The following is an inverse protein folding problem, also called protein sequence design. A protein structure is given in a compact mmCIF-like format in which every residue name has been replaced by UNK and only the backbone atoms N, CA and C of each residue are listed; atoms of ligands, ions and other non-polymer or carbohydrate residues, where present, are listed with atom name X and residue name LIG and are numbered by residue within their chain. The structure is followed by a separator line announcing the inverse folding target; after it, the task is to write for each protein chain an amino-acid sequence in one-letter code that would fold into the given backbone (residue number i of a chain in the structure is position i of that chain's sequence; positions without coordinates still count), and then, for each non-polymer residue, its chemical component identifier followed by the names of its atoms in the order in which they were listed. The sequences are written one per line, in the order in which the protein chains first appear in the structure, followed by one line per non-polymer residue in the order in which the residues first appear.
data_IF_167370778318
#
_entry.id   IF_167370778318
#
_cell.length_a   1.000
_cell.length_b   1.000
_cell.length_c   1.000
_cell.angle_alpha   90.00
_cell.angle_beta   90.00
_cell.angle_gamma   90.00
#
_symmetry.space_group_name_H-M   'P 1'
#
loop_
_entity.id
_entity.type
_entity.pdbx_description
1 polymer ?
#
# COMPACT_ATOMS: atom_id res chain seq x y z
N UNK A 1 44.53 33.87 -14.18
CA UNK A 1 43.20 33.89 -14.44
C UNK A 1 42.72 32.82 -14.65
N UNK A 2 42.46 32.06 -13.62
CA UNK A 2 42.34 32.26 -12.06
C UNK A 2 41.73 32.95 -11.47
N UNK A 3 40.36 32.12 -12.22
CA UNK A 3 39.00 33.12 -11.97
C UNK A 3 38.12 31.61 -11.24
N UNK A 4 37.46 31.26 -10.21
CA UNK A 4 37.89 31.78 -8.72
C UNK A 4 37.09 32.30 -8.10
N UNK A 5 35.76 32.60 -7.31
CA UNK A 5 36.00 30.33 -6.43
C UNK A 5 35.02 29.95 -7.08
N UNK A 6 33.87 29.30 -6.95
CA UNK A 6 33.04 29.71 -4.68
C UNK A 6 31.83 27.95 -5.01
N UNK A 7 31.77 27.43 -3.56
CA UNK A 7 30.76 26.87 -3.50
C UNK A 7 29.53 27.30 -2.37
N UNK A 8 28.72 26.25 -2.07
CA UNK A 8 27.88 26.67 -1.03
C UNK A 8 27.21 25.06 -0.84
N UNK A 9 27.74 24.51 0.24
CA UNK A 9 26.78 23.59 1.06
C UNK A 9 25.61 23.74 1.55
N UNK A 10 24.71 22.79 1.31
CA UNK A 10 23.55 22.92 1.97
C UNK A 10 23.46 21.81 3.76
N UNK A 11 24.03 22.11 4.68
CA UNK A 11 23.83 21.36 5.92
C UNK A 11 22.19 21.28 6.11
N UNK A 12 21.72 20.11 6.79
CA UNK A 12 20.20 20.18 7.65
C UNK A 12 20.60 19.32 8.80
N UNK A 13 20.88 20.40 9.96
CA UNK A 13 21.06 19.73 10.76
C UNK A 13 19.62 18.75 11.50
N UNK A 14 20.26 17.60 12.42
CA UNK A 14 19.56 16.70 13.01
C UNK A 14 18.83 17.31 14.20
N UNK A 15 17.56 17.61 14.49
CA UNK A 15 17.35 18.26 16.06
C UNK A 15 16.70 16.55 17.06
N UNK A 16 17.71 16.35 17.60
CA UNK A 16 17.20 15.70 18.57
C UNK A 16 17.08 16.46 19.77
N UNK A 17 15.31 15.50 20.39
CA UNK A 17 14.64 16.23 21.23
C UNK A 17 14.64 15.23 22.49
N UNK A 18 15.78 15.28 23.15
CA UNK A 18 15.43 13.74 24.39
C UNK A 18 14.27 14.97 25.84
N UNK A 19 13.74 14.68 26.11
CA UNK A 19 13.74 15.12 27.20
C UNK A 19 13.22 13.71 28.29
N UNK A 20 13.39 13.29 29.13
CA UNK A 20 13.40 12.06 30.70
C UNK A 20 11.98 13.07 31.37
N UNK A 21 11.26 12.15 31.21
CA UNK A 21 10.46 12.05 32.94
C UNK A 21 10.41 10.65 33.26
N UNK A 22 11.07 10.87 34.44
CA UNK A 22 11.01 9.69 35.31
C UNK A 22 9.77 9.09 36.60
N UNK A 23 9.16 8.35 36.52
CA UNK A 23 8.45 7.79 37.57
C UNK A 23 8.58 6.38 37.89
N UNK A 24 9.30 6.34 39.25
CA UNK A 24 9.50 4.90 39.71
C UNK A 24 8.34 4.95 41.15
N UNK A 25 7.95 3.93 40.88
CA UNK A 25 6.83 2.90 41.95
C UNK A 25 7.31 1.55 42.24
N UNK A 26 7.70 0.52 43.27
CA UNK A 26 8.24 -0.21 43.71
C UNK A 26 7.13 -1.07 44.49
N UNK A 27 7.27 -2.43 43.84
CA UNK A 27 6.52 -3.74 44.92
C UNK A 27 5.36 -3.28 45.56
N UNK A 28 4.91 -4.13 45.79
CA UNK A 28 4.53 -4.88 46.75
C UNK A 28 3.74 -6.46 46.59
N UNK A 29 4.46 -7.90 47.19
CA UNK A 29 3.71 -9.32 46.93
C UNK A 29 3.13 -9.44 47.83
N UNK A 30 1.94 -9.69 48.16
CA UNK A 30 1.53 -11.16 48.90
C UNK A 30 0.90 -12.34 48.30
N UNK A 31 1.10 -13.50 48.92
CA UNK A 31 0.63 -14.83 48.48
C UNK A 31 -0.57 -15.63 49.58
N UNK A 32 -1.43 -15.87 48.95
CA UNK A 32 -2.44 -16.94 49.74
C UNK A 32 -3.26 -17.23 48.98
N UNK A 33 -3.88 -18.31 49.03
CA UNK A 33 -3.87 -19.67 49.70
C UNK A 33 -4.96 -20.70 49.13
N UNK A 34 -4.36 -21.89 49.16
CA UNK A 34 -5.31 -22.97 48.98
C UNK A 34 -6.69 -23.12 49.26
N UNK A 35 -8.09 -23.25 48.71
CA UNK A 35 -8.50 -24.74 49.05
C UNK A 35 -9.01 -25.25 48.13
N UNK A 36 -9.82 -26.83 48.23
CA UNK A 36 -10.16 -27.69 47.23
C UNK A 36 -11.91 -27.38 47.84
N UNK A 37 -13.17 -27.77 47.34
CA UNK A 37 -14.41 -28.54 47.22
C UNK A 37 -14.59 -28.52 45.56
N UNK A 38 -15.41 -29.26 45.34
CA UNK A 38 -16.05 -30.38 45.01
C UNK A 38 -17.18 -29.94 44.88
N UNK A 39 -18.28 -30.75 43.91
CA UNK A 39 -19.82 -29.94 43.37
C UNK A 39 -20.92 -30.57 44.33
N UNK A 40 -21.67 -29.78 43.63
CA UNK A 40 -22.86 -30.35 43.65
C UNK A 40 -23.81 -30.24 42.24
N UNK A 41 -24.80 -30.85 41.53
CA UNK A 41 -25.14 -30.89 40.70
C UNK A 41 -26.45 -30.58 40.87
N UNK A 42 -27.17 -29.11 40.36
CA UNK A 42 -28.26 -29.02 40.58
C UNK A 42 -29.27 -27.89 39.12
N UNK A 43 -30.08 -28.75 38.21
CA UNK A 43 -30.30 -28.53 37.22
C UNK A 43 -31.37 -27.22 37.40
N UNK A 44 -31.30 -26.09 36.95
CA UNK A 44 -32.16 -25.04 36.29
C UNK A 44 -31.95 -24.61 34.91
N UNK A 45 -33.16 -24.36 34.38
CA UNK A 45 -33.71 -24.64 33.05
C UNK A 45 -33.64 -23.09 32.47
N UNK A 46 -32.27 -22.30 32.26
CA UNK A 46 -32.09 -21.24 31.81
C UNK A 46 -32.50 -21.02 29.86
N UNK A 47 -33.21 -19.84 29.72
CA UNK A 47 -33.86 -19.77 28.61
C UNK A 47 -33.00 -19.07 27.64
N UNK A 48 -32.76 -19.86 26.71
CA UNK A 48 -31.80 -19.38 25.53
C UNK A 48 -32.21 -18.36 24.43
N UNK A 49 -32.32 -17.05 24.87
CA UNK A 49 -32.74 -15.74 24.28
C UNK A 49 -31.49 -15.82 23.45
N UNK A 50 -31.52 -16.29 22.26
CA UNK A 50 -30.75 -15.94 21.20
C UNK A 50 -30.87 -14.58 20.57
N UNK A 51 -29.99 -13.77 21.45
CA UNK A 51 -29.53 -12.35 21.02
C UNK A 51 -28.27 -12.37 20.44
N UNK A 52 -28.94 -12.64 18.56
CA UNK A 52 -28.43 -12.90 17.14
C UNK A 52 -27.82 -11.53 17.33
N UNK A 53 -26.59 -11.04 17.98
CA UNK A 53 -25.43 -9.62 17.42
C UNK A 53 -25.20 -9.84 15.73
N UNK A 54 -25.95 -8.97 15.17
CA UNK A 54 -25.79 -8.43 13.40
C UNK A 54 -24.36 -8.51 13.58
N UNK A 55 -23.74 -9.13 13.34
CA UNK A 55 -22.18 -8.63 13.17
C UNK A 55 -22.36 -7.58 11.75
N UNK A 56 -21.96 -6.23 12.11
CA UNK A 56 -22.11 -5.57 10.36
C UNK A 56 -20.79 -6.01 9.91
N UNK A 57 -20.86 -7.25 9.35
CA UNK A 57 -20.63 -7.41 7.60
C UNK A 57 -20.48 -6.37 7.06
N UNK A 58 -19.59 -5.70 7.20
CA UNK A 58 -19.37 -4.53 6.02
C UNK A 58 -19.62 -5.54 4.64
N UNK A 59 -20.53 -5.57 3.54
CA UNK A 59 -20.60 -6.42 2.12
C UNK A 59 -18.86 -5.91 1.85
N UNK A 60 -17.54 -6.35 1.89
CA UNK A 60 -16.61 -6.51 1.06
C UNK A 60 -16.90 -6.08 0.11
N UNK A 61 -16.53 -4.43 -0.56
CA UNK A 61 -16.56 -4.15 -2.44
C UNK A 61 -15.59 -4.63 -2.88
N UNK A 62 -15.73 -6.11 -3.36
CA UNK A 62 -14.52 -6.32 -3.96
C UNK A 62 -14.53 -6.08 -5.54
N UNK A 63 -13.90 -4.81 -5.54
CA UNK A 63 -13.47 -4.20 -6.78
C UNK A 63 -13.04 -5.17 -7.32
N UNK A 64 -12.99 -5.53 -8.67
CA UNK A 64 -12.19 -6.61 -9.62
C UNK A 64 -10.97 -5.67 -10.00
N UNK A 65 -10.25 -5.48 -9.31
CA UNK A 65 -8.87 -5.31 -9.18
C UNK A 65 -8.18 -6.33 -10.56
N UNK A 66 -7.60 -6.19 -10.95
CA UNK A 66 -6.78 -6.77 -12.28
C UNK A 66 -5.08 -7.49 -11.62
N UNK A 67 -5.19 -7.29 -9.64
CA UNK A 67 -4.36 -7.91 -9.08
C UNK A 67 -4.12 -9.25 -9.05
N UNK A 68 -3.42 -10.02 -10.06
CA UNK A 68 -2.80 -11.28 -9.90
C UNK A 68 -2.01 -11.60 -9.34
N UNK A 69 -2.17 -12.34 -7.93
CA UNK A 69 -1.44 -12.75 -7.25
C UNK A 69 0.24 -12.54 -7.26
N UNK A 70 1.27 -12.06 -6.72
CA UNK A 70 2.16 -12.18 -7.59
C UNK A 70 3.21 -13.32 -8.01
N UNK A 71 4.08 -13.59 -8.26
CA UNK A 71 4.64 -15.49 -8.50
C UNK A 71 5.28 -15.36 -7.06
N UNK A 72 6.05 -14.43 -6.81
CA UNK A 72 6.64 -14.59 -5.28
C UNK A 72 5.91 -15.00 -4.54
N UNK A 73 4.42 -14.35 -4.20
CA UNK A 73 3.65 -14.87 -3.51
C UNK A 73 2.65 -15.98 -3.53
N UNK A 74 3.48 -16.86 -4.50
CA UNK A 74 2.79 -18.28 -5.01
C UNK A 74 3.88 -19.37 -5.02
N UNK A 75 4.98 -18.86 -4.80
CA UNK A 75 6.32 -19.60 -4.24
C UNK A 75 6.25 -20.57 -2.99
N UNK A 76 6.37 -21.75 -2.77
CA UNK A 76 6.44 -22.42 -1.55
C UNK A 76 7.37 -21.49 -0.52
N UNK A 77 6.62 -21.49 0.89
CA UNK A 77 6.43 -20.21 2.00
C UNK A 77 7.81 -20.45 2.64
N UNK A 78 8.42 -21.67 2.25
CA UNK A 78 10.00 -21.39 2.95
C UNK A 78 11.09 -21.28 2.33
N UNK A 79 10.75 -21.22 0.74
CA UNK A 79 11.76 -20.10 -0.28
C UNK A 79 11.51 -19.48 0.39
N UNK A 80 10.44 -17.89 0.22
CA UNK A 80 9.79 -17.01 0.52
C UNK A 80 10.47 -16.20 1.88
N UNK A 81 10.43 -16.87 2.73
CA UNK A 81 10.95 -16.56 4.10
C UNK A 81 12.59 -17.02 4.06
N UNK A 82 12.78 -17.72 3.38
CA UNK A 82 14.30 -18.02 3.02
C UNK A 82 15.54 -16.83 2.61
N UNK A 83 14.32 -16.14 1.68
CA UNK A 83 14.95 -14.70 0.74
C UNK A 83 15.08 -13.59 2.06
N UNK A 84 13.71 -13.85 2.55
CA UNK A 84 13.52 -12.53 3.31
C UNK A 84 14.20 -12.63 4.52
N UNK A 85 14.69 -14.08 5.30
CA UNK A 85 15.90 -14.26 6.27
C UNK A 85 16.98 -13.25 6.07
N UNK A 86 17.39 -13.11 4.78
CA UNK A 86 18.45 -12.74 3.70
C UNK A 86 18.95 -11.46 4.82
N UNK A 87 17.32 -10.54 4.23
CA UNK A 87 17.45 -9.16 5.12
C UNK A 87 17.02 -9.02 5.95
N UNK A 88 16.21 -10.00 6.91
CA UNK A 88 15.49 -9.79 8.51
C UNK A 88 16.75 -10.09 9.35
N UNK A 89 17.62 -10.95 9.11
CA UNK A 89 18.56 -11.33 10.09
C UNK A 89 18.32 -12.42 10.84
N UNK A 90 16.61 -12.65 10.81
CA UNK A 90 16.26 -13.28 11.89
C UNK A 90 15.84 -14.75 11.47
N UNK A 91 15.61 -15.63 12.77
CA UNK A 91 15.32 -16.80 12.32
C UNK A 91 14.04 -17.44 12.41
N UNK A 92 13.12 -17.22 11.61
CA UNK A 92 11.86 -17.32 11.47
C UNK A 92 11.04 -19.03 12.47
N UNK A 93 11.23 -19.22 13.46
CA UNK A 93 11.23 -21.04 13.82
C UNK A 93 9.64 -20.93 14.05
N UNK A 94 8.77 -19.86 14.44
CA UNK A 94 7.57 -20.30 15.08
C UNK A 94 6.79 -20.22 13.80
N UNK A 95 5.57 -20.86 13.83
CA UNK A 95 4.58 -20.79 12.94
C UNK A 95 3.49 -19.90 12.89
N UNK A 96 3.80 -19.01 14.40
CA UNK A 96 2.82 -17.93 14.35
C UNK A 96 3.50 -16.84 13.15
N UNK A 97 4.61 -16.83 13.80
CA UNK A 97 5.71 -15.38 13.42
C UNK A 97 5.58 -15.76 12.14
N UNK A 98 5.62 -17.47 11.34
CA UNK A 98 5.75 -17.22 9.32
C UNK A 98 3.82 -17.06 8.88
N UNK A 99 3.19 -17.19 9.77
CA UNK A 99 1.74 -16.73 9.83
C UNK A 99 1.48 -15.20 9.26
N UNK A 100 2.06 -14.49 10.18
CA UNK A 100 2.12 -12.93 10.35
C UNK A 100 2.74 -12.43 9.78
N UNK A 101 3.76 -13.12 9.39
CA UNK A 101 5.02 -12.00 8.50
C UNK A 101 4.54 -12.46 6.87
N UNK A 102 3.88 -13.74 6.34
CA UNK A 102 3.40 -13.98 4.88
C UNK A 102 1.95 -12.78 4.94
N UNK A 103 1.20 -12.72 6.34
CA UNK A 103 0.18 -11.92 6.06
C UNK A 103 0.55 -10.99 5.43
N UNK A 104 1.37 -9.82 6.26
CA UNK A 104 1.95 -8.97 6.07
C UNK A 104 2.69 -8.33 5.07
N UNK A 105 3.63 -9.36 4.32
CA UNK A 105 4.07 -8.88 3.38
C UNK A 105 2.77 -8.98 2.17
N UNK A 106 2.11 -9.73 1.83
CA UNK A 106 0.92 -9.81 1.44
C UNK A 106 0.36 -8.21 1.19
N UNK A 107 -0.63 -7.96 2.67
CA UNK A 107 -0.94 -6.89 2.84
C UNK A 107 0.00 -5.40 2.44
N UNK A 108 1.00 -5.23 2.46
CA UNK A 108 1.97 -4.16 1.81
C UNK A 108 2.27 -4.24 0.35
N UNK A 109 2.51 -5.69 -0.04
CA UNK A 109 2.54 -5.62 -1.63
C UNK A 109 1.11 -5.49 -2.02
N UNK A 110 0.32 -5.67 -1.44
CA UNK A 110 -1.29 -4.97 -2.01
C UNK A 110 -1.60 -3.57 -2.17
N UNK A 111 -0.45 -2.95 -0.60
CA UNK A 111 -0.34 -1.43 -0.85
C UNK A 111 0.37 -0.67 -1.60
N UNK A 112 1.25 -1.38 -1.95
CA UNK A 112 2.60 -0.44 -2.87
C UNK A 112 1.45 -1.01 -4.78
N UNK A 113 1.21 -2.09 -4.66
CA UNK A 113 0.47 -2.42 -5.93
C UNK A 113 -0.54 -1.24 -6.03
N UNK A 114 -1.36 -0.53 -5.50
CA UNK A 114 -2.55 0.35 -5.87
C UNK A 114 -1.82 1.18 -5.66
N UNK A 115 -0.44 2.15 -5.30
CA UNK A 115 0.42 3.22 -4.91
C UNK A 115 0.51 3.23 -6.34
N UNK A 116 1.20 2.00 -7.09
CA UNK A 116 2.10 2.18 -8.52
C UNK A 116 0.22 2.26 -9.61
N UNK A 117 -0.20 1.70 -8.93
CA UNK A 117 -1.38 2.35 -9.71
C UNK A 117 -2.30 3.53 -9.71
N UNK A 118 -2.61 3.89 -8.48
CA UNK A 118 -2.40 5.61 -8.07
C UNK A 118 -2.01 6.33 -9.01
N UNK A 119 -0.67 5.89 -8.77
CA UNK A 119 0.09 7.63 -9.38
C UNK A 119 -0.01 7.06 -11.42
N UNK A 120 -0.24 5.88 -11.51
CA UNK A 120 -0.25 6.20 -13.27
C UNK A 120 -1.55 6.70 -13.69
N UNK A 121 -3.09 6.46 -12.64
CA UNK A 121 -4.07 7.34 -12.88
C UNK A 121 -4.27 8.33 -12.60
N UNK A 122 -3.52 8.66 -11.42
CA UNK A 122 -3.41 10.27 -11.35
C UNK A 122 -3.21 10.80 -12.27
N UNK A 123 -1.49 10.66 -13.20
CA UNK A 123 -0.85 11.14 -14.10
C UNK A 123 -2.06 11.14 -15.34
N UNK A 124 -2.77 10.15 -15.71
CA UNK A 124 -3.78 10.44 -16.71
C UNK A 124 -4.55 10.98 -16.24
N UNK A 125 -5.60 11.56 -15.45
CA UNK A 125 -6.07 12.75 -15.05
C UNK A 125 -6.19 13.80 -15.27
N UNK A 126 -4.88 14.17 -14.79
CA UNK A 126 -4.20 15.26 -14.77
C UNK A 126 -3.34 15.56 -16.29
N UNK A 127 -3.25 15.09 -16.50
CA UNK A 127 -2.72 15.11 -18.52
C UNK A 127 -3.75 15.08 -19.24
N UNK A 128 -4.76 14.32 -18.96
CA UNK A 128 -6.26 14.14 -19.54
C UNK A 128 -7.04 15.38 -20.06
N UNK A 129 -6.89 16.14 -18.54
CA UNK A 129 -7.74 16.93 -18.97
C UNK A 129 -7.09 18.41 -19.03
N UNK A 130 -5.82 18.35 -19.19
CA UNK A 130 -5.11 19.71 -19.33
C UNK A 130 -4.89 19.53 -20.74
N UNK A 131 -4.12 18.23 -21.49
CA UNK A 131 -4.31 18.98 -23.02
C UNK A 131 -5.86 17.81 -23.74
N UNK A 132 -6.75 17.41 -23.08
CA UNK A 132 -8.25 17.27 -23.62
C UNK A 132 -8.10 16.17 -24.38
N UNK A 133 -6.66 14.96 -24.16
CA UNK A 133 -6.52 14.09 -24.92
C UNK A 133 -6.26 12.60 -24.03
N UNK A 134 -6.58 11.71 -23.89
CA UNK A 134 -6.94 10.45 -23.28
C UNK A 134 -6.21 9.63 -23.49
N UNK A 135 -5.34 8.17 -22.81
CA UNK A 135 -4.58 6.99 -23.39
C UNK A 135 -5.98 6.34 -24.08
N UNK A 136 -5.57 5.52 -25.08
CA UNK A 136 -6.54 4.15 -25.82
C UNK A 136 -7.07 3.30 -24.86
N UNK A 137 -6.29 3.23 -23.69
CA UNK A 137 -6.83 2.16 -22.81
C UNK A 137 -7.69 2.97 -21.63
N UNK A 138 -7.88 3.93 -21.42
CA UNK A 138 -8.80 4.74 -21.16
C UNK A 138 -10.62 4.91 -21.78
N UNK A 139 -10.07 5.53 -22.97
CA UNK A 139 -11.33 4.87 -24.24
C UNK A 139 -11.98 4.10 -23.87
N UNK A 140 -10.98 2.52 -23.76
CA UNK A 140 -11.54 1.52 -24.05
C UNK A 140 -12.10 0.81 -22.84
N UNK A 141 -11.53 1.11 -21.82
CA UNK A 141 -12.53 1.01 -20.19
C UNK A 141 -13.65 1.78 -19.88
N UNK A 142 -13.67 2.98 -20.45
CA UNK A 142 -14.67 3.73 -19.97
C UNK A 142 -16.01 3.22 -21.48
N UNK A 143 -15.50 3.03 -22.39
CA UNK A 143 -16.28 2.87 -23.45
C UNK A 143 -16.95 3.79 -24.48
N UNK A 144 -16.25 4.56 -24.30
CA UNK A 144 -16.59 6.12 -24.95
C UNK A 144 -15.59 6.90 -25.65
N UNK A 145 -15.51 7.99 -26.15
CA UNK A 145 -14.58 8.64 -26.51
C UNK A 145 -14.94 9.82 -26.17
N UNK A 146 -15.46 10.18 -25.39
CA UNK A 146 -16.46 11.67 -24.87
C UNK A 146 -15.10 11.89 -23.61
N UNK A 147 -14.67 12.85 -23.60
CA UNK A 147 -13.91 13.58 -22.81
C UNK A 147 -14.50 13.61 -21.02
N UNK A 148 -15.82 14.27 -20.95
CA UNK A 148 -16.07 14.54 -19.91
C UNK A 148 -16.56 12.97 -19.06
N UNK A 149 -17.10 12.02 -19.95
CA UNK A 149 -17.40 10.52 -19.22
C UNK A 149 -15.84 9.83 -18.86
N UNK A 150 -14.68 10.42 -20.06
CA UNK A 150 -13.44 10.13 -19.15
C UNK A 150 -13.16 10.11 -18.55
N UNK A 151 -12.94 11.31 -18.11
CA UNK A 151 -12.95 11.83 -16.57
C UNK A 151 -13.21 11.65 -15.59
N UNK A 152 -14.74 11.34 -15.48
CA UNK A 152 -15.82 10.84 -14.72
C UNK A 152 -15.28 9.23 -14.37
N UNK A 153 -14.52 8.30 -15.57
CA UNK A 153 -14.41 7.54 -15.36
C UNK A 153 -13.07 7.61 -14.32
N UNK A 154 -12.14 7.75 -14.55
CA UNK A 154 -10.83 8.07 -13.99
C UNK A 154 -10.86 8.50 -12.63
N UNK A 155 -11.60 9.88 -12.79
CA UNK A 155 -12.09 9.86 -10.83
C UNK A 155 -12.76 9.08 -10.47
N UNK A 156 -13.42 8.52 -10.54
CA UNK A 156 -14.31 7.12 -9.94
C UNK A 156 -13.15 5.84 -9.80
N UNK A 157 -12.37 5.83 -10.88
CA UNK A 157 -11.69 4.38 -11.00
C UNK A 157 -10.36 4.94 -9.48
N UNK A 158 -10.10 5.89 -9.13
CA UNK A 158 -8.97 6.62 -8.53
C UNK A 158 -9.88 6.46 -7.20
N UNK A 159 -10.94 6.59 -6.66
CA UNK A 159 -11.49 6.72 -5.73
C UNK A 159 -11.93 5.14 -4.98
N UNK A 160 -12.04 4.21 -5.86
CA UNK A 160 -12.08 2.53 -6.01
C UNK A 160 -10.64 2.12 -5.88
N UNK A 161 -9.33 3.21 -6.21
CA UNK A 161 -8.20 2.66 -5.97
C UNK A 161 -7.95 3.13 -4.02
N UNK A 162 -8.41 3.99 -3.89
CA UNK A 162 -8.01 4.84 -2.19
C UNK A 162 -9.37 3.95 -1.37
N UNK A 163 -10.24 3.54 -1.59
CA UNK A 163 -11.30 2.75 -1.05
C UNK A 163 -10.28 1.68 -0.33
N UNK A 164 -9.47 0.68 -1.04
CA UNK A 164 -9.06 -0.38 -1.44
C UNK A 164 -7.55 0.19 -0.31
N UNK A 165 -7.03 1.04 -0.60
CA UNK A 165 -5.76 1.47 -0.23
C UNK A 165 -5.73 1.68 1.47
N UNK A 166 -7.02 2.52 1.82
CA UNK A 166 -7.29 2.73 3.33
C UNK A 166 -7.78 0.88 4.00
N UNK A 167 -8.49 0.38 3.23
CA UNK A 167 -8.85 -1.02 4.19
C UNK A 167 -7.59 -2.11 3.86
N UNK A 168 -6.00 -1.71 3.03
CA UNK A 168 -5.31 -2.22 3.53
C UNK A 168 -4.55 -1.61 4.70
N UNK A 169 -4.66 -0.29 4.69
CA UNK A 169 -3.81 0.25 5.46
C UNK A 169 -4.63 0.00 7.21
N UNK A 170 -5.99 0.15 7.15
CA UNK A 170 -6.84 -0.51 8.43
C UNK A 170 -6.46 -2.33 9.04
N UNK A 171 -6.59 -3.03 8.13
CA UNK A 171 -6.45 -4.18 8.00
C UNK A 171 -4.69 -4.54 8.37
N UNK A 172 -3.77 -3.47 7.94
CA UNK A 172 -2.32 -3.28 8.36
C UNK A 172 -2.20 -2.86 9.78
N UNK A 173 -3.00 -1.85 10.16
CA UNK A 173 -3.15 -1.15 11.56
C UNK A 173 -3.32 -2.42 12.56
N UNK A 174 -4.53 -3.16 11.88
CA UNK A 174 -5.29 -4.39 12.96
C UNK A 174 -4.29 -5.39 12.89
N UNK A 175 -3.57 -5.41 12.03
CA UNK A 175 -2.18 -6.47 12.09
C UNK A 175 -0.97 -6.39 12.99
N UNK A 176 -0.73 -5.06 13.08
CA UNK A 176 0.73 -4.41 14.13
C UNK A 176 0.52 -4.70 15.23
N UNK A 177 -1.04 -4.40 15.89
CA UNK A 177 -1.65 -4.89 17.21
C UNK A 177 -1.28 -6.88 17.74
N UNK A 178 -1.29 -7.10 16.84
CA UNK A 178 -0.88 -9.09 16.78
C UNK A 178 0.58 -9.43 16.47
N UNK A 179 1.49 -8.61 16.54
CA UNK A 179 2.71 -8.30 16.20
C UNK A 179 3.54 -9.31 17.42
N UNK A 180 4.17 -10.28 16.59
CA UNK A 180 5.25 -11.05 17.97
C UNK A 180 6.22 -10.48 18.78
N UNK A 181 6.12 -10.36 19.74
CA UNK A 181 7.05 -9.89 20.37
C UNK A 181 8.49 -10.47 19.85
N UNK A 182 8.12 -11.30 19.76
CA UNK A 182 10.17 -12.18 18.91
C UNK A 182 10.73 -11.88 17.73
N UNK A 183 9.79 -10.91 17.41
CA UNK A 183 10.12 -10.44 15.92
C UNK A 183 10.71 -8.90 16.14
N UNK A 184 11.95 -8.56 15.10
CA UNK A 184 12.29 -7.85 15.18
C UNK A 184 11.27 -6.45 15.40
N UNK A 185 11.32 -4.94 15.63
CA UNK A 185 10.82 -3.80 15.78
C UNK A 185 10.02 -3.58 14.62
N UNK A 186 8.78 -3.08 14.61
CA UNK A 186 7.67 -3.62 13.67
C UNK A 186 7.90 -2.76 12.18
N UNK A 187 8.54 -1.50 12.41
CA UNK A 187 9.12 -0.25 11.63
C UNK A 187 10.11 -1.00 10.78
N UNK A 188 11.30 -1.77 11.62
CA UNK A 188 12.41 -2.57 11.00
C UNK A 188 11.42 -3.67 10.19
N UNK A 189 10.43 -4.04 10.58
CA UNK A 189 10.41 -5.63 9.30
C UNK A 189 9.36 -4.93 8.49
N UNK A 190 8.54 -3.81 8.71
CA UNK A 190 8.27 -3.22 7.34
C UNK A 190 8.89 -2.53 6.71
N UNK A 191 10.20 -1.84 6.65
CA UNK A 191 11.23 -1.50 5.99
C UNK A 191 11.39 -2.06 4.83
N UNK A 192 11.99 -3.33 5.79
CA UNK A 192 12.64 -4.74 4.61
C UNK A 192 11.67 -5.75 4.04
N UNK A 193 10.45 -5.29 4.23
CA UNK A 193 9.13 -5.80 3.70
C UNK A 193 9.43 -5.18 2.55
N UNK A 194 8.54 -3.85 2.30
CA UNK A 194 9.01 -2.75 1.28
C UNK A 194 10.29 -2.47 0.43
N UNK A 195 11.21 -2.81 1.09
CA UNK A 195 12.39 -3.53 0.02
C UNK A 195 12.22 -4.27 -0.98
N UNK A 196 12.29 -5.91 -0.13
CA UNK A 196 11.91 -6.94 -0.86
C UNK A 196 10.93 -6.81 -2.15
N UNK A 197 9.59 -6.07 -1.48
CA UNK A 197 8.42 -5.79 -3.03
C UNK A 197 9.12 -4.76 -3.50
N UNK A 198 9.83 -3.64 -3.28
CA UNK A 198 10.07 -2.94 -4.55
C UNK A 198 10.94 -3.94 -5.40
N UNK A 199 11.68 -4.71 -5.03
CA UNK A 199 12.73 -5.37 -5.61
C UNK A 199 11.83 -6.35 -6.88
N UNK A 200 10.96 -6.98 -6.20
CA UNK A 200 9.70 -7.76 -6.79
C UNK A 200 9.21 -7.19 -7.97
N UNK A 201 8.84 -5.67 -7.40
CA UNK A 201 7.32 -5.01 -8.47
C UNK A 201 8.14 -4.18 -9.39
N UNK A 202 9.95 -4.05 -9.40
CA UNK A 202 10.53 -3.41 -10.35
C UNK A 202 10.14 -3.07 -12.17
N UNK A 203 9.88 -4.49 -11.86
CA UNK A 203 9.41 -4.52 -13.49
C UNK A 203 7.92 -4.27 -13.88
N UNK A 204 6.76 -4.19 -12.62
CA UNK A 204 5.60 -3.53 -13.02
C UNK A 204 5.83 -1.93 -13.03
N UNK A 205 6.65 -1.35 -12.08
CA UNK A 205 7.33 -0.13 -12.06
C UNK A 205 7.32 0.14 -13.33
N UNK A 206 8.50 -0.11 -13.72
CA UNK A 206 9.34 0.12 -15.33
C UNK A 206 8.08 -0.29 -16.50
N UNK A 207 7.25 -1.01 -16.44
CA UNK A 207 5.87 -0.96 -17.49
C UNK A 207 4.82 0.29 -17.18
N UNK A 208 4.67 0.61 -15.99
CA UNK A 208 4.02 1.92 -16.01
C UNK A 208 4.12 2.75 -16.01
N UNK A 209 5.90 2.94 -15.69
CA UNK A 209 6.40 4.43 -16.74
C UNK A 209 6.79 4.43 -17.93
N UNK A 210 6.96 3.13 -19.01
CA UNK A 210 6.82 3.01 -20.17
C UNK A 210 5.31 3.65 -20.96
N UNK A 211 4.08 3.44 -19.97
CA UNK A 211 3.16 3.52 -20.86
C UNK A 211 2.46 5.37 -20.38
N UNK A 212 3.45 5.61 -19.32
CA UNK A 212 3.31 7.33 -18.54
C UNK A 212 4.31 7.60 -19.75
N UNK A 213 4.92 7.22 -20.10
CA UNK A 213 6.13 8.11 -20.99
C UNK A 213 5.37 7.67 -22.62
N UNK A 214 5.38 7.09 -22.84
CA UNK A 214 4.61 6.83 -24.62
C UNK A 214 2.77 8.02 -24.56
N UNK A 215 2.58 7.86 -22.91
CA UNK A 215 1.05 9.06 -23.24
C UNK A 215 1.74 10.26 -23.46
N UNK A 216 2.60 10.83 -22.64
CA UNK A 216 3.47 11.95 -22.78
C UNK A 216 3.63 12.21 -24.31
N UNK A 217 4.77 11.05 -25.24
CA UNK A 217 4.56 11.47 -26.59
C UNK A 217 3.31 11.58 -27.28
N UNK A 218 2.68 11.06 -26.76
CA UNK A 218 1.14 11.18 -28.09
C UNK A 218 0.45 12.44 -27.81
N UNK A 219 0.76 12.98 -26.53
CA UNK A 219 0.15 14.34 -26.46
C UNK A 219 0.91 14.99 -27.25
N UNK A 220 2.56 14.92 -27.10
CA UNK A 220 3.46 15.80 -27.80
C UNK A 220 3.45 15.99 -29.30
N UNK A 221 3.37 14.73 -29.90
CA UNK A 221 3.04 14.07 -31.60
C UNK A 221 1.78 14.81 -32.03
N UNK A 222 0.39 15.32 -31.14
CA UNK A 222 -0.52 16.04 -31.40
C UNK A 222 -0.59 17.52 -31.43
N UNK A 223 -0.14 18.23 -30.26
CA UNK A 223 0.61 19.22 -29.95
C UNK A 223 1.96 19.92 -31.53
N UNK A 224 2.25 19.17 -31.61
CA UNK A 224 3.35 19.54 -32.81
C UNK A 224 2.36 19.61 -34.00
N UNK A 225 1.30 18.26 -34.53
CA UNK A 225 0.45 18.11 -35.76
C UNK A 225 -0.13 19.54 -35.38
N UNK A 226 -1.13 19.76 -34.02
CA UNK A 226 -1.83 21.27 -34.07
C UNK A 226 -0.68 22.33 -34.62
N UNK A 227 0.57 22.29 -33.87
CA UNK A 227 1.44 23.61 -34.48
C UNK A 227 1.44 23.81 -35.71
N UNK A 228 1.82 22.87 -37.06
CA UNK A 228 2.06 22.65 -37.86
C UNK A 228 0.76 23.15 -38.48
N UNK A 229 -0.32 22.13 -38.16
CA UNK A 229 -1.50 22.94 -39.13
C UNK A 229 -1.58 24.39 -39.28
N UNK A 230 -1.85 25.01 -37.78
CA UNK A 230 -1.71 26.18 -37.50
C UNK A 230 -0.72 26.73 -38.52
N UNK A 231 0.55 26.87 -38.77
CA UNK A 231 1.41 27.44 -39.08
C UNK A 231 1.46 27.41 -40.89
N UNK A 232 1.17 26.30 -41.27
CA UNK A 232 0.16 25.82 -42.87
C UNK A 232 -0.47 27.00 -43.44
N UNK A 233 -1.91 26.85 -42.08
CA UNK A 233 -2.89 27.98 -42.56
C UNK A 233 -2.56 29.55 -42.39
N UNK A 234 -1.49 29.72 -41.78
CA UNK A 234 -0.88 31.08 -41.62
C UNK A 234 0.16 31.66 -42.62
N UNK A 235 0.77 30.59 -43.52
CA UNK A 235 1.33 30.75 -44.70
C UNK A 235 0.57 30.47 -46.14
N UNK A 236 -0.40 29.95 -46.16
CA UNK A 236 -1.33 29.95 -47.41
C UNK A 236 -2.25 30.93 -47.25
N UNK A 237 -2.22 31.99 -46.44
CA UNK A 237 -2.87 33.68 -46.44
C UNK A 237 -2.03 35.13 -46.61
#
# INVERSE_FOLDING_TARGET
MVEVITTEDMEITTVLNDKMDQNTTIMTTVKSHKRKQMTPSSSQRSSKTNKRKKSSQIKLIRIKTNYKLPMYLKVHPNLLFQALRQQLKHTLKKKSERRFLHHRLQLVDQQCHLDLQRNLWQSYLTLGSEHQVWPNQVYHKAKTNEHSLCQEFVQKHLKDIQLQFDQYTHDLVTQSEKCPTTLCPLVTLDTHIKEFIQLQQQSLSNKLNYQLIRYKNIIHEKELFQTLSNYNLTVDQ
#
